data_IF_352339364527
#
_entry.id   IF_352339364527
#
_cell.length_a   1.000
_cell.length_b   1.000
_cell.length_c   1.000
_cell.angle_alpha   90.00
_cell.angle_beta   90.00
_cell.angle_gamma   90.00
#
_symmetry.space_group_name_H-M   'P 1'
#
loop_
_entity.id
_entity.type
_entity.pdbx_description
1 polymer ?
#
# COMPACT_ATOMS: atom_id res chain seq x y z
N UNK A 1 -12.92 -7.03 0.10
CA UNK A 1 -11.38 -6.53 -0.72
C UNK A 1 -10.21 -7.22 -0.18
N UNK A 2 -9.22 -8.25 -0.88
CA UNK A 2 -8.57 -9.02 -0.79
C UNK A 2 -7.11 -7.48 -1.59
N UNK A 3 -6.15 -8.11 -1.92
CA UNK A 3 -4.71 -7.40 -2.31
C UNK A 3 -5.41 -6.98 -3.75
N UNK A 4 -5.89 -8.21 -4.80
CA UNK A 4 -6.15 -8.24 -5.79
C UNK A 4 -7.35 -7.30 -6.78
N UNK A 5 -8.69 -7.30 -5.43
CA UNK A 5 -9.43 -5.99 -5.31
C UNK A 5 -9.03 -4.74 -5.21
N UNK A 6 -7.85 -4.61 -4.26
CA UNK A 6 -6.89 -3.25 -4.14
C UNK A 6 -6.39 -2.78 -5.67
N UNK A 7 -5.90 -3.88 -6.22
CA UNK A 7 -5.04 -3.61 -7.33
C UNK A 7 -6.03 -3.22 -8.34
N UNK A 8 -6.65 -3.97 -8.62
CA UNK A 8 -8.14 -3.61 -9.68
C UNK A 8 -8.61 -2.22 -9.68
N UNK A 9 -8.65 -2.09 -8.20
CA UNK A 9 -8.96 -0.21 -8.32
C UNK A 9 -8.62 0.54 -8.08
N UNK A 10 -6.72 0.48 -7.85
CA UNK A 10 -5.66 0.96 -8.40
C UNK A 10 -5.36 1.42 -9.93
N UNK A 11 -5.85 0.08 -10.27
CA UNK A 11 -6.00 0.59 -12.15
C UNK A 11 -6.98 1.71 -12.85
N UNK A 12 -8.08 2.02 -11.58
CA UNK A 12 -8.76 3.10 -12.36
C UNK A 12 -7.94 4.54 -12.42
N UNK A 13 -7.26 4.40 -11.43
CA UNK A 13 -6.59 5.72 -10.86
C UNK A 13 -4.61 5.86 -11.84
N UNK A 14 -4.26 4.72 -12.59
CA UNK A 14 -3.07 4.30 -13.18
C UNK A 14 -3.46 3.87 -14.30
N UNK A 15 -2.73 3.86 -15.64
CA UNK A 15 -2.91 3.09 -17.09
C UNK A 15 -3.14 1.75 -17.24
N UNK A 16 -2.26 1.11 -16.02
CA UNK A 16 -1.74 -0.32 -16.19
C UNK A 16 -1.95 -1.15 -15.20
N UNK A 17 -2.82 -2.44 -15.46
CA UNK A 17 -2.25 -3.53 -13.87
C UNK A 17 -0.99 -3.94 -13.75
N UNK A 18 -0.50 -3.92 -14.53
CA UNK A 18 1.25 -4.27 -14.01
C UNK A 18 1.68 -2.72 -12.64
N UNK A 19 1.19 -1.69 -13.43
CA UNK A 19 1.90 -0.11 -13.03
C UNK A 19 0.94 -0.37 -11.39
N UNK A 20 -0.34 -0.54 -11.35
CA UNK A 20 -1.08 -0.97 -10.15
C UNK A 20 -0.54 -1.76 -9.29
N UNK A 21 -0.46 -3.07 -9.99
CA UNK A 21 0.51 -4.52 -8.97
C UNK A 21 1.61 -3.77 -7.99
N UNK A 22 2.65 -3.27 -8.67
CA UNK A 22 3.86 -2.35 -8.50
C UNK A 22 3.63 -1.63 -7.23
N UNK A 23 2.94 -0.53 -7.22
CA UNK A 23 2.65 0.45 -6.42
C UNK A 23 2.17 0.13 -5.22
N UNK A 24 1.28 -1.01 -5.85
CA UNK A 24 0.41 -1.71 -4.40
C UNK A 24 1.81 -2.60 -3.51
N UNK A 25 2.58 -3.41 -4.24
CA UNK A 25 3.38 -3.78 -3.66
C UNK A 25 4.52 -3.36 -3.04
N UNK A 26 5.15 -2.06 -3.38
CA UNK A 26 5.94 -0.62 -3.17
C UNK A 26 5.32 -0.28 -1.91
N UNK A 27 3.93 0.19 -1.95
CA UNK A 27 3.84 0.77 -0.59
C UNK A 27 3.63 -0.51 0.77
N UNK A 28 2.89 -1.72 0.66
CA UNK A 28 3.00 -3.02 1.53
C UNK A 28 4.36 -2.88 2.07
N UNK A 29 5.44 -2.94 1.34
CA UNK A 29 6.67 -3.67 1.63
C UNK A 29 7.24 -2.09 2.47
N UNK A 30 7.26 -0.70 1.89
CA UNK A 30 7.34 0.57 2.89
C UNK A 30 6.74 0.66 4.05
N UNK A 31 5.79 0.24 4.60
CA UNK A 31 4.53 0.13 5.32
C UNK A 31 5.81 -0.91 6.12
N UNK A 32 5.89 -2.00 6.27
CA UNK A 32 6.23 -3.35 6.56
C UNK A 32 7.70 -3.20 6.99
N UNK A 33 8.29 -2.69 6.14
CA UNK A 33 9.92 -1.93 6.44
C UNK A 33 9.78 -0.99 7.43
N UNK A 34 9.19 0.07 7.63
CA UNK A 34 9.20 0.89 8.40
C UNK A 34 8.60 0.80 9.76
N UNK A 35 7.58 -0.11 9.58
CA UNK A 35 6.95 -1.07 10.98
C UNK A 35 7.89 -1.53 11.28
N UNK A 36 8.81 -2.41 11.43
CA UNK A 36 10.36 -3.11 11.80
C UNK A 36 10.90 -1.88 12.41
N UNK A 37 11.42 -0.79 11.88
CA UNK A 37 12.21 -0.07 12.35
C UNK A 37 12.04 0.93 13.22
N UNK A 38 10.32 1.52 13.56
CA UNK A 38 10.63 2.85 13.88
C UNK A 38 8.61 2.98 14.38
N UNK A 39 8.26 1.77 14.80
CA UNK A 39 7.08 1.35 15.77
C UNK A 39 6.09 2.14 14.83
N UNK A 40 5.26 3.00 14.26
CA UNK A 40 4.19 3.51 13.62
C UNK A 40 4.89 4.23 12.15
N UNK A 41 3.60 3.66 11.75
CA UNK A 41 3.23 4.92 10.44
C UNK A 41 2.03 5.37 10.08
N UNK A 42 2.07 6.71 10.05
CA UNK A 42 0.97 7.21 9.91
C UNK A 42 0.47 7.74 8.52
N UNK A 43 -0.40 7.54 8.09
CA UNK A 43 -1.36 8.15 6.40
C UNK A 43 -2.24 8.95 7.23
N UNK A 44 -1.79 10.62 6.43
CA UNK A 44 -3.37 11.36 6.76
C UNK A 44 -4.60 10.75 6.39
N UNK A 45 -5.36 11.16 7.33
CA UNK A 45 -6.65 10.84 6.32
C UNK A 45 -7.05 9.33 6.53
N UNK A 46 -5.91 8.44 6.42
CA UNK A 46 -6.58 7.31 6.50
C UNK A 46 -6.26 6.13 8.08
N UNK A 47 -5.31 6.40 8.22
CA UNK A 47 -5.06 5.83 9.87
C UNK A 47 -3.23 5.53 10.33
N UNK A 48 -3.52 4.80 10.78
CA UNK A 48 -1.89 4.57 12.01
C UNK A 48 -1.92 3.25 11.76
N UNK A 49 -0.52 2.73 11.11
CA UNK A 49 -0.14 1.42 11.76
C UNK A 49 0.97 1.27 12.71
N UNK A 50 0.51 0.03 13.43
CA UNK A 50 1.38 -0.06 14.49
C UNK A 50 1.59 -1.71 14.80
N UNK A 51 2.74 -1.81 15.35
CA UNK A 51 3.26 -3.15 15.53
C UNK A 51 3.35 -3.17 17.61
#
# INVERSE_FOLDING_TARGET
>A
MNKGDLVNDVVKAVSTKKEAQAAVDCVFASITQALKKKGAVTLVGFGTFKV
#
